data_IF_312425402574
#
_entry.id   IF_312425402574
#
_cell.length_a   1.000
_cell.length_b   1.000
_cell.length_c   1.000
_cell.angle_alpha   90.00
_cell.angle_beta   90.00
_cell.angle_gamma   90.00
#
_symmetry.space_group_name_H-M   'P 1'
#
loop_
_entity.id
_entity.type
_entity.pdbx_description
1 polymer ?
#
# COMPACT_ATOMS: atom_id res chain seq x y z
N UNK A 1 9.88 41.66 -3.50
CA UNK A 1 9.61 40.35 -3.78
C UNK A 1 9.84 39.59 -4.99
N UNK A 2 11.23 38.58 -4.59
CA UNK A 2 11.59 37.67 -5.94
C UNK A 2 10.47 36.58 -5.97
N UNK A 3 9.54 36.96 -7.18
CA UNK A 3 9.08 35.84 -7.32
C UNK A 3 9.67 34.72 -7.70
N UNK A 4 10.20 33.69 -6.92
CA UNK A 4 10.40 32.33 -7.40
C UNK A 4 9.22 31.60 -8.26
N UNK A 5 9.54 31.64 -9.13
CA UNK A 5 9.04 30.41 -10.35
C UNK A 5 8.98 29.36 -9.54
N UNK A 6 7.73 28.52 -9.05
CA UNK A 6 7.69 27.52 -8.44
C UNK A 6 7.95 26.49 -9.41
N UNK A 7 9.15 25.88 -8.98
CA UNK A 7 9.89 24.70 -9.69
C UNK A 7 9.08 23.49 -9.37
N UNK A 8 8.68 22.96 -10.45
CA UNK A 8 7.77 22.07 -10.31
C UNK A 8 8.13 20.79 -9.90
N UNK A 9 7.18 20.15 -8.97
CA UNK A 9 8.14 19.02 -8.06
C UNK A 9 8.58 17.82 -8.81
N UNK A 10 9.65 17.18 -8.07
CA UNK A 10 10.23 16.79 -9.19
C UNK A 10 9.59 14.75 -9.67
N UNK A 11 8.43 14.90 -8.85
CA UNK A 11 7.09 14.10 -9.28
C UNK A 11 6.01 14.01 -10.38
N UNK A 12 6.59 14.91 -10.35
CA UNK A 12 5.83 15.52 -12.04
C UNK A 12 6.95 15.98 -13.19
N UNK A 13 7.52 15.43 -13.12
CA UNK A 13 8.68 15.38 -14.31
C UNK A 13 9.35 14.72 -14.55
N UNK A 14 9.99 13.80 -15.96
CA UNK A 14 10.37 12.81 -16.73
C UNK A 14 9.44 11.58 -16.84
N UNK A 15 10.32 10.73 -16.02
CA UNK A 15 9.56 9.27 -15.57
C UNK A 15 8.30 9.72 -14.98
N UNK A 16 7.82 10.54 -14.37
CA UNK A 16 7.52 10.92 -13.76
C UNK A 16 5.87 12.16 -13.81
N UNK A 17 6.19 12.41 -15.06
CA UNK A 17 5.16 13.23 -16.26
C UNK A 17 3.70 12.80 -16.20
N UNK A 18 3.28 13.12 -15.68
CA UNK A 18 1.68 12.82 -16.10
C UNK A 18 1.21 12.54 -17.31
N UNK A 19 0.67 10.81 -17.33
CA UNK A 19 -0.06 10.77 -18.61
C UNK A 19 -1.85 11.72 -18.42
N UNK A 20 -1.58 12.21 -20.04
CA UNK A 20 -2.66 12.50 -20.13
C UNK A 20 -3.51 12.42 -20.75
N UNK A 21 -3.69 10.97 -21.43
CA UNK A 21 -4.13 10.48 -22.46
C UNK A 21 -4.65 8.74 -22.16
N UNK A 22 -6.00 8.95 -22.17
CA UNK A 22 -6.45 6.99 -22.26
C UNK A 22 -6.82 6.56 -23.35
N UNK A 23 -6.25 5.73 -23.46
CA UNK A 23 -5.55 4.97 -24.83
C UNK A 23 -6.12 3.59 -25.21
N UNK A 24 -6.40 3.08 -25.57
CA UNK A 24 -6.50 1.55 -25.83
C UNK A 24 -5.25 1.14 -27.27
N UNK A 25 -4.91 0.04 -27.26
CA UNK A 25 -3.61 -0.44 -28.41
C UNK A 25 -3.67 -1.53 -28.90
N UNK A 26 -4.70 -2.13 -29.89
CA UNK A 26 -4.16 -3.67 -30.16
C UNK A 26 -2.90 -4.33 -31.09
N UNK A 27 -3.07 -5.24 -31.23
CA UNK A 27 -1.92 -5.35 -31.94
C UNK A 27 -0.27 -5.05 -31.87
N UNK A 28 0.25 -4.47 -30.45
CA UNK A 28 1.33 -3.94 -29.63
C UNK A 28 2.75 -4.64 -30.55
N UNK A 29 3.54 -4.02 -31.14
CA UNK A 29 5.03 -4.45 -31.56
C UNK A 29 5.83 -5.17 -30.41
N UNK A 30 5.50 -6.58 -31.09
CA UNK A 30 6.40 -7.16 -29.82
C UNK A 30 8.22 -7.24 -30.68
N UNK A 31 9.19 -7.13 -29.50
CA UNK A 31 10.69 -7.51 -29.94
C UNK A 31 10.89 -8.62 -29.13
N UNK A 32 11.25 -9.42 -30.34
CA UNK A 32 11.56 -11.22 -29.69
C UNK A 32 10.22 -11.72 -29.88
N UNK A 33 9.91 -12.91 -29.12
CA UNK A 33 8.70 -14.26 -28.86
C UNK A 33 7.97 -13.98 -27.89
N UNK A 34 6.87 -13.57 -27.78
CA UNK A 34 5.43 -14.07 -26.84
C UNK A 34 5.23 -15.29 -26.65
N UNK A 35 5.34 -16.08 -25.09
CA UNK A 35 5.20 -17.67 -25.17
C UNK A 35 3.86 -17.43 -25.42
N UNK A 36 3.50 -18.49 -26.64
CA UNK A 36 2.03 -19.01 -27.01
C UNK A 36 1.13 -19.29 -25.82
N UNK A 37 1.42 -20.06 -24.70
CA UNK A 37 0.80 -20.78 -23.26
C UNK A 37 0.86 -19.44 -22.62
N UNK A 38 1.19 -18.36 -22.81
CA UNK A 38 1.05 -17.12 -22.17
C UNK A 38 -0.23 -16.49 -22.11
N UNK A 39 -1.35 -16.14 -21.21
CA UNK A 39 -2.54 -15.64 -21.72
C UNK A 39 -3.16 -15.24 -20.01
N UNK A 40 -3.55 -14.05 -20.29
CA UNK A 40 -3.27 -12.96 -18.81
C UNK A 40 -3.32 -11.54 -19.21
N UNK A 41 -3.92 -11.01 -17.74
CA UNK A 41 -3.70 -9.41 -18.33
C UNK A 41 -3.06 -9.28 -17.13
N UNK A 42 -2.03 -8.36 -17.43
CA UNK A 42 -0.49 -7.75 -16.18
C UNK A 42 -1.57 -6.22 -15.80
N UNK A 43 -2.24 -5.92 -14.86
CA UNK A 43 -2.63 -4.50 -14.30
C UNK A 43 -1.69 -4.26 -13.30
N UNK A 44 -1.19 -2.83 -13.59
CA UNK A 44 -0.19 -1.77 -12.72
C UNK A 44 -1.43 -0.69 -12.85
N UNK A 45 -1.39 0.18 -11.16
CA UNK A 45 -1.72 0.48 -10.48
C UNK A 45 -0.48 2.25 -10.10
N UNK A 46 -0.73 3.45 -9.98
CA UNK A 46 -0.05 4.29 -9.75
C UNK A 46 -0.52 5.37 -9.90
N UNK A 47 0.19 6.98 -8.73
CA UNK A 47 -0.43 7.94 -8.94
C UNK A 47 -0.44 8.48 -9.95
N UNK A 48 -1.00 9.53 -10.46
CA UNK A 48 -0.96 10.14 -11.94
C UNK A 48 -1.92 11.67 -11.67
N UNK A 49 -1.83 12.47 -11.35
CA UNK A 49 -2.59 13.63 -11.20
C UNK A 49 -3.80 14.28 -12.17
N UNK A 50 -4.39 14.20 -12.61
CA UNK A 50 -5.39 14.64 -13.15
C UNK A 50 -5.33 15.97 -13.96
N UNK A 51 -4.98 17.19 -12.72
CA UNK A 51 -4.89 18.59 -13.21
C UNK A 51 -3.44 18.88 -12.16
N UNK A 52 -2.96 20.02 -12.63
CA UNK A 52 -1.97 20.83 -11.59
C UNK A 52 -2.47 20.80 -10.38
N UNK A 53 -1.32 20.42 -9.46
CA UNK A 53 -1.94 19.74 -8.37
C UNK A 53 -1.80 21.34 -7.34
N UNK A 54 -2.74 21.99 -5.92
CA UNK A 54 -2.87 22.83 -5.34
C UNK A 54 -1.57 22.30 -4.50
N UNK A 55 -0.57 23.41 -4.16
CA UNK A 55 0.69 23.77 -3.18
C UNK A 55 1.79 22.53 -3.59
N UNK A 56 2.17 22.15 -2.05
CA UNK A 56 2.88 21.17 -2.79
C UNK A 56 2.49 19.51 -2.84
N UNK A 57 3.53 18.77 -3.56
CA UNK A 57 3.10 17.72 -4.46
C UNK A 57 4.05 16.51 -4.08
N UNK A 58 3.15 15.53 -3.38
CA UNK A 58 3.91 14.43 -2.86
C UNK A 58 3.41 13.50 -3.96
N UNK A 59 4.21 12.35 -4.61
CA UNK A 59 4.26 11.26 -5.26
C UNK A 59 2.50 10.14 -5.07
N UNK A 60 2.07 10.44 -3.91
CA UNK A 60 1.39 9.27 -3.40
C UNK A 60 0.28 10.57 -3.65
N UNK A 61 0.16 11.29 -4.01
CA UNK A 61 -1.01 12.55 -4.25
C UNK A 61 -2.03 12.55 -5.81
N UNK A 62 -1.36 11.61 -6.87
CA UNK A 62 -1.68 11.89 -8.16
C UNK A 62 -2.86 10.55 -7.84
N UNK A 63 -4.25 10.35 -8.89
CA UNK A 63 -5.52 10.32 -8.96
C UNK A 63 -4.92 8.89 -9.50
N UNK A 64 -5.63 7.22 -9.21
CA UNK A 64 -5.26 6.07 -9.47
C UNK A 64 -5.35 5.96 -11.51
N UNK A 65 -4.28 5.92 -11.59
CA UNK A 65 -4.19 5.41 -13.35
C UNK A 65 -4.05 4.04 -13.58
N UNK A 66 -4.12 2.93 -14.02
CA UNK A 66 -4.52 1.98 -14.55
C UNK A 66 -4.22 1.61 -15.85
N UNK A 67 -3.23 0.94 -15.59
CA UNK A 67 -2.11 0.62 -16.74
C UNK A 67 -2.34 -1.29 -17.47
N UNK A 68 -2.87 -1.37 -18.25
CA UNK A 68 -3.34 -3.11 -18.57
C UNK A 68 -2.04 -3.70 -19.69
N UNK A 69 -1.89 -4.46 -19.70
CA UNK A 69 -1.41 -5.16 -20.58
C UNK A 69 -1.68 -6.78 -20.73
N UNK A 70 -2.47 -7.22 -21.62
CA UNK A 70 -2.89 -8.27 -21.97
C UNK A 70 -2.03 -9.03 -23.15
N UNK A 71 -1.49 -10.21 -22.73
CA UNK A 71 -1.04 -10.86 -23.11
C UNK A 71 -2.40 -12.31 -23.51
N UNK A 72 -1.98 -13.07 -25.12
CA UNK A 72 -2.92 -13.89 -25.61
C UNK A 72 -2.15 -14.42 -27.11
N UNK A 73 -1.88 -15.74 -27.01
CA UNK A 73 -1.91 -16.41 -28.33
C UNK A 73 -0.68 -15.74 -28.93
N UNK A 74 0.46 -14.96 -28.09
CA UNK A 74 1.78 -14.61 -28.81
C UNK A 74 1.46 -13.04 -29.18
N UNK A 75 0.38 -12.72 -28.68
CA UNK A 75 -0.14 -11.27 -29.45
C UNK A 75 -0.22 -10.31 -28.50
N UNK A 76 -0.06 -8.89 -27.62
CA UNK A 76 -0.01 -8.21 -26.88
C UNK A 76 -1.43 -7.18 -27.35
N UNK A 77 -1.96 -6.63 -26.15
CA UNK A 77 -2.55 -5.38 -26.38
C UNK A 77 -2.60 -4.60 -25.00
N UNK A 78 -3.02 -3.52 -24.73
CA UNK A 78 -2.82 -2.00 -23.97
C UNK A 78 -3.62 -1.52 -23.72
N UNK A 79 -4.23 -1.20 -22.77
CA UNK A 79 -5.24 0.30 -22.54
C UNK A 79 -4.63 0.67 -21.13
N UNK A 80 -5.21 2.26 -20.94
CA UNK A 80 -5.06 2.79 -19.70
C UNK A 80 -6.02 3.49 -19.40
N UNK A 81 -6.52 3.47 -18.16
CA UNK A 81 -7.77 4.11 -17.49
C UNK A 81 -7.57 4.80 -16.19
N UNK A 82 -8.53 5.93 -16.16
CA UNK A 82 -8.25 6.63 -14.68
C UNK A 82 -9.24 5.56 -14.07
N UNK A 83 -9.30 5.78 -12.55
CA UNK A 83 -9.66 4.90 -11.59
C UNK A 83 -10.89 6.55 -11.23
N UNK A 84 -11.79 6.14 -11.82
CA UNK A 84 -13.33 7.00 -11.95
C UNK A 84 -13.38 7.08 -10.24
N UNK A 85 -12.80 7.86 -9.46
CA UNK A 85 -13.82 8.10 -8.07
C UNK A 85 -14.17 9.19 -7.49
N UNK A 86 -14.39 9.38 -6.59
CA UNK A 86 -15.73 10.84 -6.48
C UNK A 86 -14.33 12.14 -6.78
N UNK A 87 -13.63 12.09 -6.09
CA UNK A 87 -12.79 12.86 -6.55
C UNK A 87 -12.46 13.11 -7.70
N UNK A 88 -12.00 12.12 -8.38
CA UNK A 88 -11.69 12.62 -9.87
C UNK A 88 -12.33 12.94 -10.64
N UNK A 89 -14.37 12.70 -10.15
CA UNK A 89 -15.27 12.98 -10.96
C UNK A 89 -15.47 14.60 -10.86
N UNK A 90 -14.92 15.17 -9.46
CA UNK A 90 -15.72 16.54 -9.40
C UNK A 90 -14.65 17.07 -10.19
N UNK A 91 -13.10 16.99 -9.86
CA UNK A 91 -12.69 17.36 -10.39
C UNK A 91 -12.35 17.68 -12.22
N UNK A 92 -12.83 16.87 -12.51
CA UNK A 92 -13.14 16.93 -13.64
C UNK A 92 -14.28 17.59 -14.13
N UNK A 93 -15.61 17.56 -13.80
CA UNK A 93 -16.24 18.34 -13.93
C UNK A 93 -15.85 19.77 -13.57
N UNK A 94 -15.00 19.72 -12.74
CA UNK A 94 -14.46 21.21 -12.13
C UNK A 94 -13.39 22.08 -13.31
N UNK A 95 -12.78 21.33 -13.89
CA UNK A 95 -11.81 21.33 -14.67
C UNK A 95 -10.51 21.71 -14.21
N UNK A 96 -10.15 20.92 -13.22
CA UNK A 96 -8.73 21.69 -12.08
C UNK A 96 -8.98 21.01 -11.05
N UNK A 97 -7.97 21.08 -10.27
CA UNK A 97 -7.66 20.22 -8.82
C UNK A 97 -8.61 21.03 -7.92
N UNK A 98 -9.40 20.95 -6.74
CA UNK A 98 -10.09 20.88 -5.93
C UNK A 98 -9.69 21.35 -4.40
N UNK A 99 -8.71 19.29 -4.47
CA UNK A 99 -8.32 19.70 -2.88
C UNK A 99 -6.38 19.78 -3.17
N UNK A 100 -6.50 19.82 -2.35
CA UNK A 100 -4.38 19.95 -1.81
C UNK A 100 -4.07 17.92 -1.78
N UNK A 101 -2.53 18.11 -2.14
CA UNK A 101 -2.12 16.96 -1.53
C UNK A 101 -1.85 16.73 0.09
N UNK A 102 -1.00 15.68 0.47
CA UNK A 102 -0.90 15.00 1.46
C UNK A 102 0.18 16.05 2.71
N UNK A 103 0.97 16.70 1.86
CA UNK A 103 1.78 17.54 2.81
C UNK A 103 1.29 18.98 2.60
N UNK A 104 -0.25 19.42 2.49
CA UNK A 104 -0.52 20.58 3.04
C UNK A 104 -2.22 20.25 4.01
N UNK A 105 -2.38 21.30 4.98
CA UNK A 105 -3.56 21.07 5.50
C UNK A 105 -4.90 20.45 5.64
N UNK A 106 -5.45 19.85 5.96
CA UNK A 106 -6.22 19.10 5.93
C UNK A 106 -7.54 20.30 5.88
N UNK A 107 -8.47 20.10 4.62
CA UNK A 107 -9.54 20.51 3.65
C UNK A 107 -10.73 20.60 4.55
N UNK A 108 -11.16 20.41 6.16
CA UNK A 108 -12.46 20.01 6.26
C UNK A 108 -13.44 21.00 5.82
N UNK A 109 -13.35 22.10 5.99
CA UNK A 109 -14.66 23.14 4.88
C UNK A 109 -14.37 23.45 3.68
N UNK A 110 -13.74 22.02 3.13
CA UNK A 110 -14.15 22.01 1.21
C UNK A 110 -15.68 21.66 1.12
N UNK A 111 -16.26 22.56 0.31
CA UNK A 111 -17.51 22.38 -0.45
C UNK A 111 -18.07 20.90 -0.75
N UNK A 112 -17.00 20.44 -1.25
CA UNK A 112 -17.14 18.71 -2.33
C UNK A 112 -16.50 17.82 -0.69
N UNK A 113 -16.78 18.42 0.13
CA UNK A 113 -16.36 17.10 1.74
C UNK A 113 -15.04 16.82 1.11
N UNK A 114 -15.03 15.73 2.16
CA UNK A 114 -13.37 15.75 2.41
C UNK A 114 -12.88 14.06 1.86
N UNK A 115 -14.29 13.33 1.52
CA UNK A 115 -13.50 12.42 0.69
C UNK A 115 -12.40 12.47 -0.71
N UNK A 116 -11.19 12.20 -0.58
CA UNK A 116 -10.39 12.60 -1.12
C UNK A 116 -9.56 11.34 -1.87
N UNK A 117 -10.41 10.34 -1.89
CA UNK A 117 -9.82 8.68 -2.34
C UNK A 117 -9.62 8.67 -3.24
N UNK A 118 -8.18 8.22 -3.90
CA UNK A 118 -7.11 8.26 -5.05
C UNK A 118 -7.71 6.71 -5.80
N UNK A 119 -7.32 5.84 -5.11
CA UNK A 119 -7.67 4.27 -5.53
C UNK A 119 -6.30 3.97 -6.34
N UNK A 120 -5.42 4.37 -5.68
CA UNK A 120 -3.77 4.69 -6.79
C UNK A 120 -2.70 4.31 -6.17
N UNK A 121 -2.59 3.06 -5.32
CA UNK A 121 -1.98 2.10 -4.68
C UNK A 121 -1.52 0.86 -5.18
N UNK A 122 -2.32 -0.10 -5.08
CA UNK A 122 -2.03 -1.21 -5.39
C UNK A 122 -3.50 -2.15 -5.87
N UNK A 123 -3.22 -2.87 -6.42
CA UNK A 123 -4.76 -4.09 -6.32
C UNK A 123 -4.78 -5.32 -5.93
N UNK A 124 -6.01 -5.59 -6.15
CA UNK A 124 -6.20 -7.31 -5.64
C UNK A 124 -7.47 -7.85 -6.58
N UNK A 125 -6.87 -9.33 -7.03
CA UNK A 125 -8.26 -9.66 -7.45
C UNK A 125 -8.95 -10.74 -6.54
N UNK A 126 -9.94 -10.65 -6.45
CA UNK A 126 -10.78 -11.42 -5.24
C UNK A 126 -12.17 -11.68 -5.82
N UNK A 127 -12.88 -13.21 -5.55
CA UNK A 127 -13.84 -13.26 -5.67
C UNK A 127 -14.47 -12.66 -7.30
N UNK A 128 -13.82 -12.86 -8.25
CA UNK A 128 -14.48 -12.17 -9.44
C UNK A 128 -14.26 -11.32 -9.84
N UNK A 129 -13.87 -9.91 -8.79
CA UNK A 129 -13.21 -8.56 -8.59
C UNK A 129 -11.87 -8.36 -8.95
N UNK A 130 -11.82 -6.91 -9.83
CA UNK A 130 -10.72 -6.54 -9.82
C UNK A 130 -10.71 -5.60 -9.03
N UNK A 131 -10.05 -4.99 -7.37
CA UNK A 131 -9.92 -4.13 -6.78
C UNK A 131 -9.04 -3.13 -7.02
N UNK A 132 -9.20 -1.64 -7.18
CA UNK A 132 -8.07 -0.52 -6.68
C UNK A 132 -8.08 0.05 -5.51
N UNK A 133 -6.96 -0.29 -4.91
CA UNK A 133 -6.99 0.60 -3.40
C UNK A 133 -6.16 1.68 -3.29
N UNK A 134 -6.91 2.01 -1.79
CA UNK A 134 -5.86 3.40 -1.56
C UNK A 134 -6.04 3.08 0.03
N UNK A 135 -5.09 3.39 0.88
CA UNK A 135 -5.47 3.12 2.47
C UNK A 135 -6.30 3.86 3.35
N UNK A 136 -6.23 5.35 2.65
CA UNK A 136 -7.08 5.97 3.12
C UNK A 136 -8.63 5.74 2.94
N UNK A 137 -9.50 5.07 2.23
CA UNK A 137 -11.04 4.63 1.54
C UNK A 137 -11.09 3.30 1.27
N UNK A 138 -12.69 3.31 1.23
CA UNK A 138 -12.98 2.32 0.38
C UNK A 138 -12.58 1.46 -1.29
N UNK A 139 -11.97 0.04 -1.15
CA UNK A 139 -11.90 -0.08 -2.60
C UNK A 139 -12.60 0.46 -3.38
N UNK A 140 -12.00 0.23 -5.12
CA UNK A 140 -13.05 0.34 -6.43
C UNK A 140 -12.60 -0.67 -7.42
N UNK A 141 -14.21 -1.19 -7.46
CA UNK A 141 -14.38 -2.08 -8.31
C UNK A 141 -13.96 -1.91 -10.11
N UNK A 142 -13.33 -2.57 -10.64
CA UNK A 142 -12.91 -2.30 -12.08
C UNK A 142 -13.34 -3.47 -13.26
N UNK A 143 -14.11 -3.12 -14.09
CA UNK A 143 -14.15 -4.20 -14.90
C UNK A 143 -13.16 -4.57 -15.69
N UNK A 144 -12.62 -5.73 -15.82
CA UNK A 144 -11.78 -6.61 -17.04
C UNK A 144 -12.50 -6.88 -18.65
N UNK A 145 -11.64 -6.79 -19.42
CA UNK A 145 -10.34 -6.05 -19.73
C UNK A 145 -10.51 -4.48 -20.07
N UNK A 146 -11.63 -3.53 -20.17
CA UNK A 146 -11.68 -2.14 -20.29
C UNK A 146 -11.37 -1.46 -19.61
N UNK A 147 -11.10 -1.85 -17.62
CA UNK A 147 -10.40 -1.09 -16.84
C UNK A 147 -11.71 -0.17 -16.54
N UNK A 148 -12.57 -0.45 -16.92
CA UNK A 148 -14.11 1.08 -16.78
C UNK A 148 -13.91 0.88 -15.04
N UNK A 149 -13.99 1.83 -14.44
CA UNK A 149 -14.75 1.80 -12.76
C UNK A 149 -16.43 1.64 -12.67
N UNK A 150 -16.65 0.08 -11.77
CA UNK A 150 -17.98 0.05 -11.40
C UNK A 150 -18.41 0.58 -10.91
N UNK A 151 -17.27 1.12 -9.60
CA UNK A 151 -17.60 2.11 -8.15
C UNK A 151 -17.34 1.93 -7.00
N UNK A 152 -17.70 1.90 -5.86
CA UNK A 152 -16.87 1.79 -4.87
C UNK A 152 -16.98 0.07 -4.20
N UNK A 153 -16.39 -0.43 -3.71
CA UNK A 153 -16.91 -2.13 -3.26
C UNK A 153 -17.17 -2.08 -1.83
N UNK A 154 -18.43 -1.85 -1.37
CA UNK A 154 -18.75 -1.78 0.13
C UNK A 154 -18.78 -3.49 0.67
N UNK A 155 -19.20 -4.45 0.20
CA UNK A 155 -18.89 -5.64 0.31
C UNK A 155 -20.56 -5.44 1.15
N UNK A 156 -21.78 -5.49 0.32
CA UNK A 156 -23.01 -4.86 1.16
C UNK A 156 -23.10 -4.21 1.73
N UNK A 157 -22.25 -3.21 1.93
CA UNK A 157 -22.17 -2.09 2.70
C UNK A 157 -21.73 -2.62 4.14
N UNK A 158 -21.19 -3.82 4.21
CA UNK A 158 -20.48 -4.09 5.34
C UNK A 158 -19.91 -3.45 5.98
N UNK A 159 -18.81 -2.61 5.27
CA UNK A 159 -17.60 -2.47 5.24
C UNK A 159 -17.63 -0.81 5.81
N UNK A 160 -17.44 -0.78 7.03
CA UNK A 160 -17.52 0.77 7.52
C UNK A 160 -16.09 1.40 7.78
N UNK A 161 -15.29 0.93 7.34
CA UNK A 161 -13.69 1.56 7.42
C UNK A 161 -12.79 2.00 6.29
N UNK A 162 -12.10 2.71 6.24
CA UNK A 162 -11.11 2.30 5.13
C UNK A 162 -10.75 0.49 4.95
N UNK A 163 -9.70 0.32 3.48
CA UNK A 163 -9.44 -0.59 3.73
C UNK A 163 -8.01 -1.01 3.07
N UNK A 164 -7.23 -1.61 3.32
CA UNK A 164 -5.72 -1.23 3.00
C UNK A 164 -5.63 -1.60 1.90
N UNK A 165 -4.45 -0.90 1.29
CA UNK A 165 -3.78 -1.17 0.13
C UNK A 165 -3.37 -2.67 -0.30
N UNK A 166 -3.03 -3.43 0.99
CA UNK A 166 -2.17 -4.74 0.82
C UNK A 166 -2.63 -5.74 1.24
N UNK A 167 -4.37 -6.02 0.84
CA UNK A 167 -5.05 -7.15 0.92
C UNK A 167 -3.98 -8.67 0.74
N UNK A 168 -3.90 -9.58 2.20
CA UNK A 168 -3.66 -10.97 1.27
C UNK A 168 -4.88 -11.87 1.08
N UNK A 169 -4.60 -12.77 0.07
CA UNK A 169 -5.16 -13.30 -0.88
C UNK A 169 -4.66 -14.82 -0.37
N UNK A 170 -5.12 -15.99 0.62
CA UNK A 170 -4.87 -17.33 0.42
C UNK A 170 -5.17 -18.03 0.08
N UNK A 171 -4.38 -18.46 -1.42
CA UNK A 171 -4.53 -19.24 -2.75
C UNK A 171 -5.62 -20.67 -1.87
N UNK A 172 -4.79 -21.07 -1.21
CA UNK A 172 -5.62 -22.82 -0.50
C UNK A 172 -7.18 -22.66 0.08
N UNK A 173 -7.89 -21.41 0.97
CA UNK A 173 -8.87 -21.30 1.42
C UNK A 173 -9.96 -20.38 0.56
N UNK A 174 -9.17 -19.66 0.01
CA UNK A 174 -9.69 -18.21 -1.16
C UNK A 174 -9.89 -17.23 -0.06
N UNK A 175 -9.86 -17.13 1.01
CA UNK A 175 -10.23 -16.24 1.71
C UNK A 175 -9.18 -14.85 1.82
N UNK A 176 -9.61 -13.41 2.02
CA UNK A 176 -8.77 -12.71 1.80
C UNK A 176 -8.86 -11.82 3.73
N UNK A 177 -7.44 -11.81 3.69
CA UNK A 177 -7.83 -11.17 4.72
C UNK A 177 -7.29 -9.40 4.54
N UNK A 178 -7.59 -7.98 5.47
CA UNK A 178 -7.17 -6.90 5.11
C UNK A 178 -7.20 -6.19 6.58
N UNK A 179 -6.37 -5.29 6.61
CA UNK A 179 -6.62 -4.43 7.96
C UNK A 179 -6.89 -3.21 7.72
N UNK A 180 -7.77 -2.21 8.69
CA UNK A 180 -8.03 -1.09 8.43
C UNK A 180 -7.05 0.02 9.39
N UNK A 181 -6.47 0.99 9.05
CA UNK A 181 -5.72 1.69 10.39
C UNK A 181 -6.64 3.30 10.39
N UNK A 182 -6.79 3.67 11.51
CA UNK A 182 -6.98 5.18 11.70
C UNK A 182 -6.09 6.00 12.71
N UNK A 183 -5.56 7.08 11.89
CA UNK A 183 -4.44 7.84 12.89
C UNK A 183 -4.88 8.61 13.97
N UNK A 184 -6.31 8.91 13.98
CA UNK A 184 -6.99 9.86 14.59
C UNK A 184 -8.13 9.71 16.11
N UNK A 185 -8.68 8.79 15.64
CA UNK A 185 -9.35 7.88 16.23
C UNK A 185 -9.63 6.06 16.68
N UNK A 186 -9.61 5.85 18.05
CA UNK A 186 -9.95 4.51 18.10
C UNK A 186 -11.16 3.71 17.43
N UNK A 187 -11.44 2.48 17.01
CA UNK A 187 -10.01 1.34 17.21
C UNK A 187 -9.19 2.11 16.29
N UNK A 188 -7.89 1.81 16.78
CA UNK A 188 -6.99 2.44 15.61
C UNK A 188 -6.42 1.49 14.49
N UNK A 189 -6.91 0.61 15.06
CA UNK A 189 -6.43 -0.81 13.87
C UNK A 189 -7.66 -1.64 14.28
N UNK A 190 -8.03 -2.28 12.94
CA UNK A 190 -9.10 -2.94 12.36
C UNK A 190 -8.51 -4.43 11.53
N UNK A 191 -8.69 -5.66 12.35
CA UNK A 191 -8.57 -6.74 10.89
C UNK A 191 -9.67 -7.42 10.34
N UNK A 192 -9.56 -8.11 9.25
CA UNK A 192 -10.84 -8.18 8.72
C UNK A 192 -10.68 -9.31 7.98
N UNK A 193 -11.71 -10.50 7.55
CA UNK A 193 -11.67 -11.55 6.87
C UNK A 193 -12.73 -11.42 5.59
N UNK A 194 -12.80 -11.54 4.55
CA UNK A 194 -13.49 -11.37 3.08
C UNK A 194 -13.24 -13.30 2.84
N UNK A 195 -14.38 -13.78 2.71
CA UNK A 195 -15.14 -15.31 1.94
C UNK A 195 -14.41 -15.36 0.72
N UNK A 196 -13.96 -16.59 0.17
CA UNK A 196 -14.00 -16.99 -0.92
C UNK A 196 -14.80 -16.51 -2.25
N UNK A 197 -16.05 -15.94 -1.55
CA UNK A 197 -17.33 -15.78 -2.00
C UNK A 197 -17.24 -13.86 -2.40
N UNK A 198 -16.54 -13.59 -2.09
CA UNK A 198 -16.65 -12.08 -1.50
C UNK A 198 -17.47 -11.30 -0.47
N UNK A 199 -17.36 -12.47 0.66
CA UNK A 199 -18.52 -11.95 1.36
C UNK A 199 -17.93 -11.26 2.79
N UNK A 200 -17.86 -9.91 3.53
CA UNK A 200 -17.18 -9.63 4.26
C UNK A 200 -17.91 -10.44 5.58
N UNK A 201 -17.01 -11.45 6.08
CA UNK A 201 -17.35 -12.58 7.42
C UNK A 201 -17.48 -11.34 8.74
N UNK A 202 -16.21 -11.02 8.98
CA UNK A 202 -15.60 -10.45 10.11
C UNK A 202 -14.87 -8.96 10.00
N UNK A 203 -15.19 -8.32 11.00
CA UNK A 203 -13.84 -7.35 10.84
C UNK A 203 -14.18 -6.89 12.98
N UNK A 204 -12.58 -6.92 13.12
CA UNK A 204 -12.38 -6.61 14.71
C UNK A 204 -11.10 -6.22 15.08
N UNK A 205 -11.68 -4.93 16.30
CA UNK A 205 -10.15 -4.02 16.81
C UNK A 205 -9.29 -4.80 16.95
N UNK A 206 -8.28 -4.60 16.76
CA UNK A 206 -7.18 -4.96 17.65
C UNK A 206 -6.24 -3.24 18.31
N UNK A 207 -5.70 -3.60 19.23
CA UNK A 207 -6.07 -2.67 20.57
C UNK A 207 -4.39 -2.18 20.16
N UNK A 208 -4.46 -0.90 19.89
CA UNK A 208 -3.23 -0.42 19.49
C UNK A 208 -2.99 1.47 20.44
N UNK A 209 -1.57 1.30 21.51
CA UNK A 209 -1.73 2.29 22.27
C UNK A 209 -1.82 3.97 21.63
N UNK A 210 -1.82 4.51 20.32
CA UNK A 210 -2.06 5.64 19.40
C UNK A 210 -1.90 4.93 17.84
N UNK A 211 -2.38 6.08 16.86
CA UNK A 211 -2.76 5.94 15.43
C UNK A 211 -1.35 5.61 15.24
N UNK A 212 -1.14 4.55 14.11
CA UNK A 212 -0.02 4.59 13.35
C UNK A 212 -0.07 4.47 12.00
N UNK A 213 0.83 4.76 11.03
CA UNK A 213 0.35 4.06 9.78
C UNK A 213 1.07 2.84 9.64
N UNK A 214 -0.02 1.96 9.65
CA UNK A 214 0.28 0.37 8.75
C UNK A 214 0.20 0.32 7.78
N UNK A 215 0.75 0.45 6.74
CA UNK A 215 0.93 0.47 5.13
C UNK A 215 0.91 -0.95 5.15
N UNK A 216 1.44 -1.51 5.45
CA UNK A 216 1.56 -3.40 4.82
C UNK A 216 1.28 -4.48 6.18
N UNK A 217 0.95 -5.50 6.05
CA UNK A 217 1.09 -6.46 7.04
C UNK A 217 1.07 -8.24 6.31
N UNK A 218 1.40 -8.91 6.88
CA UNK A 218 1.49 -10.22 6.70
C UNK A 218 0.30 -11.18 7.34
N UNK A 219 0.58 -12.59 6.02
CA UNK A 219 -0.28 -13.62 6.82
C UNK A 219 0.74 -14.82 6.53
N UNK A 220 0.49 -16.15 7.28
CA UNK A 220 1.12 -16.94 7.32
C UNK A 220 0.08 -18.15 7.20
N UNK A 221 -0.19 -19.42 6.97
CA UNK A 221 -0.72 -20.33 6.60
C UNK A 221 -2.48 -20.35 8.10
N UNK A 222 -1.37 -19.94 9.47
CA UNK A 222 -2.34 -19.85 10.48
C UNK A 222 -2.72 -18.64 11.02
N UNK A 223 -1.41 -18.17 11.04
CA UNK A 223 -1.27 -16.42 12.20
C UNK A 223 -1.37 -15.50 11.17
N UNK A 224 -1.55 -13.86 11.37
CA UNK A 224 -1.82 -12.80 11.08
C UNK A 224 -0.72 -12.46 11.45
N UNK A 225 0.15 -11.14 11.03
CA UNK A 225 1.02 -10.65 11.77
C UNK A 225 1.15 -9.04 11.32
N UNK A 226 0.79 -7.90 12.52
CA UNK A 226 0.38 -6.27 12.08
C UNK A 226 2.14 -5.82 12.44
N UNK A 227 1.98 -4.82 11.91
CA UNK A 227 3.21 -3.86 11.67
C UNK A 227 2.61 -2.98 12.64
N UNK A 228 3.24 -2.96 14.09
CA UNK A 228 2.91 -1.59 14.98
C UNK A 228 4.46 -0.81 15.06
N UNK A 229 4.58 -0.38 13.35
CA UNK A 229 6.11 0.57 13.48
C UNK A 229 6.04 1.79 14.42
N UNK A 230 7.47 2.20 14.58
CA UNK A 230 6.88 3.97 15.16
C UNK A 230 6.72 4.87 14.29
N UNK A 231 5.91 5.13 13.59
CA UNK A 231 4.89 6.09 12.69
C UNK A 231 3.72 6.31 12.83
N UNK A 232 4.35 7.14 13.88
CA UNK A 232 3.20 7.73 14.91
C UNK A 232 2.81 8.90 14.95
N UNK A 233 1.23 8.90 14.69
CA UNK A 233 0.27 10.20 14.79
C UNK A 233 0.74 10.91 16.28
N UNK A 234 0.91 12.59 15.96
CA UNK A 234 0.66 12.85 17.44
C UNK A 234 0.04 14.15 16.95
N UNK A 235 -1.07 14.57 16.78
CA UNK A 235 -1.70 15.87 16.59
C UNK A 235 -1.49 17.04 17.79
N UNK A 236 -0.88 16.99 18.35
CA UNK A 236 0.25 18.21 19.51
C UNK A 236 1.21 18.56 18.31
N UNK A 237 2.15 17.98 17.64
CA UNK A 237 3.11 18.05 15.79
C UNK A 237 2.25 19.61 15.32
N UNK A 238 0.68 19.46 15.17
CA UNK A 238 0.48 19.96 14.51
C UNK A 238 0.64 21.95 15.10
N UNK A 239 0.57 22.12 16.33
CA UNK A 239 0.79 22.98 17.46
C UNK A 239 1.77 23.37 17.35
N UNK A 240 2.71 22.62 17.35
CA UNK A 240 4.17 23.21 16.73
C UNK A 240 4.68 23.34 14.99
N UNK A 241 3.63 23.44 14.35
CA UNK A 241 3.87 24.33 13.05
C UNK A 241 4.17 22.63 12.58
N UNK A 242 4.66 21.58 12.97
CA UNK A 242 4.64 20.19 12.47
C UNK A 242 4.42 19.32 11.78
N UNK A 243 4.27 18.61 10.78
CA UNK A 243 3.76 17.30 10.45
C UNK A 243 3.12 16.76 11.12
N UNK A 244 1.55 16.51 11.42
CA UNK A 244 0.99 15.29 12.30
C UNK A 244 1.84 13.69 12.69
N UNK A 245 2.42 13.39 11.05
CA UNK A 245 2.89 11.92 11.49
C UNK A 245 4.22 11.84 11.12
N UNK A 246 5.00 11.17 11.84
CA UNK A 246 6.35 10.82 11.68
C UNK A 246 7.12 9.87 12.37
N UNK A 247 8.48 9.00 11.96
CA UNK A 247 8.97 8.35 12.37
C UNK A 247 9.71 8.94 13.87
N UNK A 248 9.14 7.84 14.80
CA UNK A 248 9.82 7.94 16.02
C UNK A 248 10.87 7.35 16.47
N UNK A 249 12.48 7.64 16.26
CA UNK A 249 13.27 6.28 15.74
C UNK A 249 13.84 5.48 17.57
N UNK A 250 13.67 6.02 18.55
CA UNK A 250 13.87 5.93 20.39
C UNK A 250 12.23 5.64 20.44
N UNK A 251 11.19 4.77 19.42
CA UNK A 251 10.30 3.84 19.86
C UNK A 251 10.37 2.56 19.44
N UNK A 252 10.29 1.46 20.29
CA UNK A 252 10.92 0.12 19.19
C UNK A 252 9.25 -0.27 18.00
N UNK A 253 9.70 -1.29 17.00
CA UNK A 253 8.88 -1.84 16.57
C UNK A 253 8.15 -2.63 17.55
N UNK A 254 6.78 -2.78 16.93
CA UNK A 254 6.60 -4.20 17.50
C UNK A 254 5.64 -5.14 16.66
N UNK A 255 5.60 -6.36 16.62
CA UNK A 255 5.15 -7.36 15.48
C UNK A 255 3.99 -8.51 16.32
N UNK A 256 2.55 -7.84 16.18
CA UNK A 256 1.84 -8.49 16.70
C UNK A 256 1.47 -9.82 15.67
N UNK A 257 1.44 -11.04 16.33
CA UNK A 257 0.88 -12.37 15.89
C UNK A 257 -0.30 -12.84 16.24
N UNK A 258 -1.14 -13.08 15.75
CA UNK A 258 -2.65 -13.77 16.31
C UNK A 258 -3.00 -14.77 15.12
N UNK A 259 -3.82 -15.71 15.79
CA UNK A 259 -4.24 -16.69 14.37
C UNK A 259 -5.23 -16.13 13.85
N UNK A 260 -5.56 -16.36 12.57
CA UNK A 260 -6.21 -15.67 11.53
C UNK A 260 -7.54 -15.41 11.95
N UNK A 261 -8.40 -16.37 12.79
CA UNK A 261 -9.49 -16.30 13.42
C UNK A 261 -9.74 -16.17 14.48
N UNK A 262 -8.46 -15.58 15.03
CA UNK A 262 -8.80 -15.49 16.86
C UNK A 262 -8.96 -13.94 16.90
N UNK A 263 -8.91 -12.86 18.15
CA UNK A 263 -9.06 -11.71 18.17
C UNK A 263 -8.51 -11.24 19.19
N UNK A 264 -8.43 -10.16 19.35
CA UNK A 264 -7.63 -9.24 19.90
C UNK A 264 -6.99 -9.69 21.34
N UNK A 265 -7.18 -10.59 22.18
CA UNK A 265 -7.01 -11.02 23.26
C UNK A 265 -5.52 -12.72 22.46
N UNK A 266 -5.92 -12.85 21.58
CA UNK A 266 -5.28 -13.60 21.15
C UNK A 266 -3.86 -12.96 20.48
N UNK A 267 -3.77 -11.75 20.44
CA UNK A 267 -2.39 -10.76 19.99
C UNK A 267 -1.39 -11.10 20.68
N UNK A 268 -0.06 -11.48 20.24
CA UNK A 268 1.05 -11.60 20.89
C UNK A 268 2.34 -10.79 20.42
N UNK A 269 2.28 -9.77 20.95
CA UNK A 269 3.77 -8.69 20.81
C UNK A 269 5.01 -9.12 20.94
N UNK A 270 5.52 -8.69 19.85
CA UNK A 270 7.30 -9.14 19.89
C UNK A 270 7.92 -7.95 19.35
N UNK A 271 8.51 -7.10 20.27
CA UNK A 271 9.57 -6.36 20.21
C UNK A 271 10.78 -6.33 20.17
N UNK A 272 11.09 -5.41 18.75
CA UNK A 272 12.58 -5.16 17.99
C UNK A 272 13.18 -3.74 18.11
N UNK A 273 14.29 -3.80 17.64
CA UNK A 273 14.87 -2.46 17.63
C UNK A 273 13.85 -1.65 16.26
N UNK A 274 14.11 -0.22 16.51
CA UNK A 274 12.94 0.55 15.83
C UNK A 274 13.20 0.41 14.14
N UNK A 275 12.31 0.07 13.15
CA UNK A 275 12.55 -0.15 11.57
C UNK A 275 11.42 0.43 11.42
N UNK A 276 11.08 0.84 9.82
CA UNK A 276 9.99 0.84 9.12
C UNK A 276 10.36 -0.32 7.94
N UNK A 277 8.80 -0.46 7.73
CA UNK A 277 8.29 -1.65 6.35
C UNK A 277 7.55 -1.00 5.60
N UNK A 278 7.86 -0.95 4.22
CA UNK A 278 6.89 -0.49 3.32
C UNK A 278 6.30 -1.71 3.08
N UNK A 279 6.93 -2.54 2.41
CA UNK A 279 6.71 -4.40 1.67
C UNK A 279 7.12 -5.52 2.44
N UNK A 280 6.56 -6.49 2.60
CA UNK A 280 6.53 -7.74 3.11
C UNK A 280 6.65 -8.42 1.41
N UNK A 281 7.90 -9.51 1.53
CA UNK A 281 8.33 -10.21 0.70
C UNK A 281 7.47 -11.72 0.88
N UNK A 282 7.11 -12.23 2.04
CA UNK A 282 6.25 -13.22 2.80
C UNK A 282 6.06 -13.43 4.00
N UNK A 283 5.92 -14.49 4.19
CA UNK A 283 5.54 -14.76 5.79
C UNK A 283 5.44 -16.11 6.00
N UNK A 284 5.89 -16.83 6.54
CA UNK A 284 5.36 -18.67 6.82
C UNK A 284 5.61 -19.27 8.04
N UNK A 285 5.44 -20.37 8.57
CA UNK A 285 5.67 -21.04 9.61
C UNK A 285 6.68 -21.98 9.47
N UNK A 286 7.18 -22.12 10.52
CA UNK A 286 8.73 -23.25 10.56
C UNK A 286 8.70 -24.06 12.25
N UNK A 287 8.00 -24.52 12.13
CA UNK A 287 7.87 -25.33 13.50
C UNK A 287 7.01 -24.50 14.78
N UNK A 288 7.65 -24.00 15.60
CA UNK A 288 7.65 -23.31 16.75
C UNK A 288 7.86 -21.42 16.54
N UNK A 289 8.02 -21.21 15.02
CA UNK A 289 8.56 -19.98 14.86
C UNK A 289 7.70 -19.65 13.50
N UNK A 290 7.22 -18.29 13.69
CA UNK A 290 6.50 -17.54 12.55
C UNK A 290 7.92 -16.65 11.54
N UNK A 291 8.28 -16.98 10.91
CA UNK A 291 9.45 -16.26 9.91
C UNK A 291 8.58 -14.94 9.21
N UNK A 292 9.07 -13.52 9.42
CA UNK A 292 8.65 -12.76 8.22
C UNK A 292 9.77 -12.17 7.59
N UNK A 293 9.83 -11.80 6.44
CA UNK A 293 10.72 -11.61 5.20
C UNK A 293 10.21 -10.66 4.42
N UNK A 294 10.26 -8.84 4.48
CA UNK A 294 9.87 -7.74 4.08
C UNK A 294 11.56 -6.80 3.95
N UNK A 295 11.12 -5.90 3.22
CA UNK A 295 12.09 -5.18 3.32
C UNK A 295 12.37 -4.05 4.19
N UNK A 296 13.58 -3.98 5.30
CA UNK A 296 13.58 -2.91 6.15
C UNK A 296 14.32 -1.53 5.99
N UNK A 297 13.43 -0.60 6.24
CA UNK A 297 14.78 0.19 6.77
C UNK A 297 15.02 0.87 8.26
N UNK A 298 15.90 1.42 8.47
CA UNK A 298 16.15 2.29 9.76
C UNK A 298 15.41 3.46 10.17
N UNK A 299 14.60 3.81 9.14
CA UNK A 299 14.09 5.36 9.49
C UNK A 299 13.12 5.20 7.49
N UNK A 300 12.49 6.55 8.04
CA UNK A 300 12.20 6.66 6.82
C UNK A 300 11.47 8.34 6.88
N UNK A 301 11.80 9.17 5.40
CA UNK A 301 11.70 10.22 5.74
C UNK A 301 10.79 10.65 4.61
N UNK A 302 9.67 9.86 4.54
CA UNK A 302 8.47 10.11 3.62
C UNK A 302 7.92 11.81 3.80
N UNK A 303 7.75 11.69 4.78
CA UNK A 303 7.12 12.98 5.20
C UNK A 303 7.86 14.15 6.00
N UNK A 304 9.17 13.70 5.79
CA UNK A 304 9.92 15.02 6.04
C UNK A 304 10.12 15.70 5.55
N UNK A 305 9.88 17.19 5.45
CA UNK A 305 9.81 18.17 4.58
C UNK A 305 10.97 19.36 5.17
N UNK A 306 10.59 19.11 5.69
CA UNK A 306 12.68 20.13 5.98
C UNK A 306 13.84 19.16 5.98
N UNK A 307 15.03 19.36 5.11
CA UNK A 307 15.92 18.28 4.97
C UNK A 307 17.04 18.54 6.07
N UNK A 308 17.04 19.25 7.04
CA UNK A 308 17.76 19.07 8.11
C UNK A 308 17.44 18.09 9.25
N UNK A 309 16.43 17.80 8.89
CA UNK A 309 15.46 16.74 10.10
C UNK A 309 15.94 15.28 9.19
N UNK A 310 16.40 15.52 7.91
CA UNK A 310 16.17 13.76 7.49
C UNK A 310 17.12 13.08 7.99
N UNK A 311 16.67 11.86 8.09
CA UNK A 311 18.02 10.47 8.48
C UNK A 311 18.72 9.80 7.08
N UNK A 312 19.95 10.37 7.20
CA UNK A 312 21.13 9.85 5.95
C UNK A 312 21.03 8.71 5.82
N UNK A 313 20.19 8.10 5.04
CA UNK A 313 20.52 6.47 4.49
C UNK A 313 19.42 5.52 5.28
N UNK A 314 18.61 6.30 6.24
CA UNK A 314 17.67 5.79 6.59
C UNK A 314 16.52 5.03 6.05
N UNK A 315 16.27 5.54 4.95
CA UNK A 315 15.02 4.91 4.21
C UNK A 315 15.52 4.17 3.32
N UNK A 316 17.45 3.68 3.13
CA UNK A 316 17.60 2.49 2.19
C UNK A 316 16.98 1.50 2.74
N UNK A 317 15.84 0.68 1.76
CA UNK A 317 15.61 -0.51 2.08
C UNK A 317 16.32 -2.51 1.53
N UNK A 318 16.47 -2.71 2.85
CA UNK A 318 17.15 -3.86 2.39
C UNK A 318 16.52 -5.13 2.87
N UNK A 319 16.48 -6.45 2.24
CA UNK A 319 16.08 -7.69 2.47
C UNK A 319 16.56 -8.01 3.80
N UNK A 320 15.26 -8.38 4.95
CA UNK A 320 15.82 -8.81 6.23
C UNK A 320 14.57 -9.68 6.71
N UNK A 321 14.84 -10.55 7.15
CA UNK A 321 14.00 -11.90 8.16
C UNK A 321 14.08 -11.76 9.77
N UNK A 322 12.53 -12.03 10.14
CA UNK A 322 12.38 -11.82 11.37
C UNK A 322 12.29 -13.29 11.83
N UNK A 323 12.12 -13.93 13.05
CA UNK A 323 11.82 -15.35 13.39
C UNK A 323 11.44 -15.04 14.89
N UNK A 324 10.42 -15.45 14.98
CA UNK A 324 9.23 -15.23 15.99
C UNK A 324 9.16 -15.96 16.86
N UNK A 325 9.85 -16.97 18.20
CA UNK A 325 9.55 -18.32 18.41
C UNK A 325 8.15 -18.48 19.50
N UNK A 326 7.32 -18.81 19.03
CA UNK A 326 5.67 -18.82 20.25
C UNK A 326 5.64 -19.35 20.77
N UNK A 327 6.99 -20.32 21.05
CA UNK A 327 6.94 -20.69 22.77
C UNK A 327 7.66 -20.07 24.16
N UNK A 328 8.60 -19.43 23.20
CA UNK A 328 9.72 -18.37 24.50
C UNK A 328 9.12 -17.14 24.15
N UNK A 329 8.85 -16.55 23.29
CA UNK A 329 8.56 -15.00 23.14
C UNK A 329 9.91 -14.26 22.42
N UNK A 330 10.92 -15.20 22.31
CA UNK A 330 12.16 -14.86 21.69
C UNK A 330 11.73 -14.16 20.03
N UNK A 331 12.76 -13.06 20.02
CA UNK A 331 12.41 -12.76 18.08
C UNK A 331 13.91 -12.84 17.82
N UNK A 332 14.60 -13.34 16.47
CA UNK A 332 15.74 -12.88 15.91
C UNK A 332 15.66 -12.23 14.58
N UNK A 333 16.40 -11.01 14.70
CA UNK A 333 16.73 -10.23 13.30
C UNK A 333 17.32 -10.55 12.51
N UNK A 334 17.67 -10.72 11.15
CA UNK A 334 18.59 -11.09 10.21
C UNK A 334 18.76 -10.33 9.44
N UNK A 335 19.83 -9.77 8.33
CA UNK A 335 20.31 -9.10 7.19
C UNK A 335 19.79 -10.08 6.36
N UNK A 336 18.89 -10.35 5.62
CA UNK A 336 19.68 -11.35 4.23
C UNK A 336 20.34 -11.45 2.98
N UNK A 337 20.17 -9.80 2.43
CA UNK A 337 21.07 -9.28 1.32
C UNK A 337 21.97 -8.30 1.54
N UNK A 338 22.78 -7.30 1.29
CA UNK A 338 23.78 -6.45 1.51
C UNK A 338 22.94 -5.58 0.05
N UNK A 339 22.60 -5.95 -0.75
CA UNK A 339 21.79 -5.37 -2.17
C UNK A 339 20.53 -4.51 -1.44
N UNK A 340 20.50 -3.32 -1.69
CA UNK A 340 19.36 -2.32 -1.28
C UNK A 340 18.02 -3.15 -2.41
N UNK A 341 17.05 -3.12 -2.23
CA UNK A 341 15.92 -3.79 -2.51
C UNK A 341 14.53 -3.06 -2.17
N UNK A 342 13.51 -3.30 -3.03
CA UNK A 342 12.19 -3.07 -2.18
C UNK A 342 10.99 -3.49 -3.88
N UNK A 343 9.74 -3.36 -3.58
CA UNK A 343 8.70 -3.91 -4.27
C UNK A 343 9.07 -5.60 -4.52
N UNK A 344 8.95 -6.24 -3.34
CA UNK A 344 9.15 -7.17 -3.35
C UNK A 344 7.96 -7.77 -3.90
N UNK A 345 7.84 -9.43 -4.49
CA UNK A 345 7.00 -10.07 -5.21
C UNK A 345 7.64 -11.51 -4.57
N UNK A 346 6.71 -12.53 -4.03
CA UNK A 346 6.74 -13.96 -4.00
C UNK A 346 5.70 -14.66 -5.06
N UNK A 347 5.94 -15.64 -5.37
CA UNK A 347 4.87 -16.82 -6.49
C UNK A 347 3.44 -16.75 -5.62
N UNK A 348 2.27 -15.95 -5.99
CA UNK A 348 1.19 -15.76 -5.30
C UNK A 348 0.95 -17.23 -4.73
N UNK A 349 0.74 -18.27 -5.45
CA UNK A 349 0.45 -19.85 -4.82
C UNK A 349 1.53 -19.68 -3.36
N UNK A 350 2.28 -19.44 -3.53
CA UNK A 350 3.12 -19.50 -2.19
C UNK A 350 3.19 -18.27 -1.23
N UNK A 351 1.89 -17.82 -1.07
CA UNK A 351 1.95 -16.45 -0.12
C UNK A 351 1.17 -17.13 1.10
N UNK A 352 2.21 -16.61 2.29
CA UNK A 352 1.94 -17.61 3.62
C UNK A 352 2.79 -18.89 3.76
N UNK A 353 3.37 -19.25 3.00
CA UNK A 353 3.48 -20.74 2.57
C UNK A 353 5.36 -20.67 2.73
N UNK A 354 6.05 -21.35 2.92
CA UNK A 354 7.57 -21.90 3.15
C UNK A 354 7.75 -21.45 1.90
N UNK A 355 9.19 -20.13 1.35
CA UNK A 355 9.43 -20.24 0.14
C UNK A 355 10.72 -20.42 -0.13
N UNK A 356 11.20 -20.88 -1.44
CA UNK A 356 12.96 -20.34 -1.50
C UNK A 356 12.93 -19.55 -2.93
N UNK A 357 11.99 -19.03 -3.04
CA UNK A 357 12.05 -17.60 -4.34
C UNK A 357 11.62 -16.53 -3.72
N UNK A 358 12.20 -15.67 -3.62
CA UNK A 358 11.59 -13.93 -4.21
C UNK A 358 12.32 -13.17 -5.20
N UNK A 359 11.71 -12.15 -5.33
CA UNK A 359 11.76 -11.18 -6.14
C UNK A 359 11.46 -9.89 -5.73
N UNK A 360 12.68 -9.00 -5.98
CA UNK A 360 12.74 -7.36 -5.27
C UNK A 360 12.99 -6.71 -6.61
N UNK A 361 13.13 -5.24 -6.54
CA UNK A 361 13.44 -4.43 -7.66
C UNK A 361 14.56 -3.59 -6.87
N UNK A 362 16.14 -3.84 -7.44
CA UNK A 362 16.82 -3.51 -6.59
C UNK A 362 17.04 -2.02 -6.92
N UNK A 363 17.43 -1.14 -5.66
CA UNK A 363 17.36 -0.08 -5.80
C UNK A 363 18.54 0.39 -6.07
N UNK A 364 19.26 1.43 -7.02
CA UNK A 364 20.41 1.81 -7.98
C UNK A 364 20.21 3.55 -6.99
N UNK A 365 20.98 4.10 -6.79
CA UNK A 365 21.35 5.29 -6.05
C UNK A 365 21.79 5.49 -7.34
N UNK A 366 21.35 6.74 -8.41
CA UNK A 366 20.89 7.15 -9.57
C UNK A 366 22.42 8.25 -9.47
N UNK A 367 23.69 8.11 -10.24
CA UNK A 367 24.36 8.77 -10.71
C UNK A 367 24.25 9.92 -11.05
#
# INVERSE_FOLDING_TARGET
MTGTTPTLSPFLSNNFAPVKEEITADNLKVIGELPADLSGMFVRNGPNPQFSPIGQYHWFDGDGMLHGLRINNGKASYCNRYVRTHKFQIENQEGKAVWTGLLEPPQQDNPHGTDTNRANTALVYHAGHLLALWEGGAPYNIKLPELNTLGKHTFNNKLQSSFTAHPKVDVVTGEMMFISYSMVQPPYLQYGIVSPSGELLRTIPIDLPLGVMMHDFAITENYTIFFDLPMNFRPERVQKGQFPIAFESETPSRFGIMSRHGDNSEVRWFETPACFIYHTLNAYEDRDEVVLVACRMSATNVFVTNEGDRVPNGDIPYLYRWRFNLKTGAVKEEKLDEVPSEFPRVNDELLGRKTRYGYSARMVSGD
#
